data_IF_233106957556
#
_entry.id   IF_233106957556
#
_cell.length_a   1.000
_cell.length_b   1.000
_cell.length_c   1.000
_cell.angle_alpha   90.00
_cell.angle_beta   90.00
_cell.angle_gamma   90.00
#
_symmetry.space_group_name_H-M   'P 1'
#
loop_
_entity.id
_entity.type
_entity.pdbx_description
1 polymer ?
#
# COMPACT_ATOMS: atom_id res chain seq x y z
N UNK A 1 37.91 28.71 6.82
CA UNK A 1 37.48 28.07 7.81
C UNK A 1 36.74 27.88 8.57
N UNK A 2 35.58 29.02 8.68
CA UNK A 2 34.42 29.09 9.35
C UNK A 2 33.38 28.56 8.06
N UNK A 3 33.78 29.31 6.93
CA UNK A 3 32.86 28.77 5.92
C UNK A 3 32.81 27.44 6.10
N UNK A 4 33.95 26.34 6.11
CA UNK A 4 33.62 25.11 6.01
C UNK A 4 33.28 24.37 7.31
N UNK A 5 33.69 25.03 8.16
CA UNK A 5 32.82 24.56 9.33
C UNK A 5 31.60 24.42 9.49
N UNK A 6 30.66 25.81 9.07
CA UNK A 6 29.53 25.73 8.96
C UNK A 6 29.20 24.96 8.22
N UNK A 7 29.28 24.62 6.78
CA UNK A 7 29.49 23.63 5.88
C UNK A 7 28.89 22.42 6.43
N UNK A 8 29.84 21.73 6.55
CA UNK A 8 30.17 20.12 7.85
C UNK A 8 29.24 20.48 8.86
N UNK A 9 28.72 21.51 9.78
CA UNK A 9 27.39 21.19 10.79
C UNK A 9 26.78 21.17 9.61
N UNK A 10 25.90 21.74 8.54
CA UNK A 10 25.08 22.12 8.22
C UNK A 10 24.69 20.51 7.85
N UNK A 11 25.86 19.96 7.00
CA UNK A 11 25.82 18.80 6.45
C UNK A 11 25.01 17.15 7.72
N UNK A 12 26.24 17.48 8.60
CA UNK A 12 25.73 16.73 9.94
C UNK A 12 24.04 16.94 10.62
N UNK A 13 24.09 18.20 10.39
CA UNK A 13 22.31 18.30 10.80
C UNK A 13 21.29 17.96 9.96
N UNK A 14 21.53 17.85 8.82
CA UNK A 14 20.74 17.53 7.29
C UNK A 14 20.53 15.83 7.38
N UNK A 15 21.53 15.09 7.61
CA UNK A 15 21.57 13.67 7.66
C UNK A 15 20.76 13.53 9.37
N UNK A 16 20.93 14.19 10.44
CA UNK A 16 20.56 13.41 11.50
C UNK A 16 18.71 13.92 11.47
N UNK A 17 18.67 15.20 10.59
CA UNK A 17 17.29 15.54 9.90
C UNK A 17 16.85 13.93 9.02
N UNK A 18 17.64 13.61 8.35
CA UNK A 18 17.20 13.25 7.29
C UNK A 18 16.73 10.88 7.85
N UNK A 19 17.78 11.02 9.00
CA UNK A 19 17.58 9.51 9.61
C UNK A 19 15.92 9.95 10.68
N UNK A 20 15.96 10.76 11.28
CA UNK A 20 15.12 10.60 12.17
C UNK A 20 13.44 11.47 11.74
N UNK A 21 13.43 11.68 10.25
CA UNK A 21 12.52 11.52 9.41
C UNK A 21 11.95 10.25 8.68
N UNK A 22 12.85 9.26 8.19
CA UNK A 22 13.14 7.68 8.09
C UNK A 22 12.25 6.67 9.51
N UNK A 23 12.60 7.09 10.46
CA UNK A 23 12.51 6.63 11.72
C UNK A 23 10.77 6.82 11.99
N UNK A 24 10.74 8.40 11.99
CA UNK A 24 9.52 8.96 12.33
C UNK A 24 8.34 8.10 11.00
N UNK A 25 8.40 8.10 10.19
CA UNK A 25 7.91 7.35 9.12
C UNK A 25 7.41 6.24 9.38
N UNK A 26 8.96 5.24 10.05
CA UNK A 26 8.56 3.80 10.04
C UNK A 26 7.67 3.40 11.30
N UNK A 27 8.20 4.82 12.21
CA UNK A 27 7.16 4.19 13.17
C UNK A 27 5.43 4.56 12.66
N UNK A 28 5.04 5.52 12.28
CA UNK A 28 3.85 5.71 11.47
C UNK A 28 3.06 4.66 11.14
N UNK A 29 4.17 4.11 10.29
CA UNK A 29 3.17 2.46 9.31
C UNK A 29 3.01 1.70 10.60
N UNK A 30 4.49 1.69 11.30
CA UNK A 30 4.39 0.48 12.53
C UNK A 30 2.70 0.82 13.36
N UNK A 31 2.56 1.89 13.86
CA UNK A 31 1.15 2.44 14.27
C UNK A 31 -0.07 2.19 13.17
N UNK A 32 0.05 2.83 12.72
CA UNK A 32 -0.96 2.65 11.41
C UNK A 32 -1.25 1.13 11.06
N UNK A 33 -0.29 -0.13 11.42
CA UNK A 33 -0.92 -1.56 11.03
C UNK A 33 -1.23 -1.97 12.24
N UNK A 34 -0.20 -1.49 13.56
CA UNK A 34 -0.90 -2.88 14.98
C UNK A 34 -1.48 -1.70 15.70
N UNK A 35 -1.65 -0.92 15.68
CA UNK A 35 -2.77 0.06 16.85
C UNK A 35 -4.33 0.00 15.47
N UNK A 36 -4.23 0.74 14.78
CA UNK A 36 -5.21 1.95 14.18
C UNK A 36 -5.96 0.68 13.49
N UNK A 37 -5.49 -0.08 13.24
CA UNK A 37 -6.64 -1.22 12.04
C UNK A 37 -6.86 -2.23 13.21
N UNK A 38 -6.56 -2.21 14.08
CA UNK A 38 -7.29 -3.42 15.01
C UNK A 38 -7.73 -2.61 16.11
N UNK A 39 -8.15 -1.48 16.34
CA UNK A 39 -8.73 -0.71 17.14
C UNK A 39 -10.25 -1.12 17.23
N UNK A 40 -10.44 -1.67 18.14
CA UNK A 40 -12.05 -1.81 18.16
C UNK A 40 -13.01 -1.58 18.81
N UNK A 41 -12.34 -0.13 19.64
CA UNK A 41 -13.11 0.26 20.14
C UNK A 41 -13.06 1.86 19.82
N UNK A 42 -14.18 2.98 20.21
CA UNK A 42 -14.01 4.55 20.02
C UNK A 42 -12.42 4.79 20.72
N UNK A 43 -12.28 4.42 21.99
CA UNK A 43 -11.23 5.14 22.73
C UNK A 43 -9.68 4.04 21.98
N UNK A 44 -10.01 3.24 21.99
CA UNK A 44 -8.62 2.71 20.83
C UNK A 44 -8.25 3.34 20.01
N UNK A 45 -9.72 4.23 19.19
CA UNK A 45 -9.21 4.43 17.90
C UNK A 45 -8.61 5.95 18.38
N UNK A 46 -9.20 6.64 18.68
CA UNK A 46 -8.57 8.07 19.24
C UNK A 46 -7.12 7.72 19.56
N UNK A 47 -6.76 7.00 20.49
CA UNK A 47 -5.57 6.65 21.49
C UNK A 47 -4.60 6.81 19.91
N UNK A 48 -5.27 6.09 19.01
CA UNK A 48 -4.18 5.66 17.89
C UNK A 48 -4.21 6.70 16.90
N UNK A 49 -4.81 7.29 16.49
CA UNK A 49 -4.92 8.87 16.03
C UNK A 49 -4.06 9.90 16.88
N UNK A 50 -4.27 10.04 18.06
CA UNK A 50 -3.31 10.85 18.60
C UNK A 50 -1.92 10.84 18.82
N UNK A 51 -1.58 9.31 18.67
CA UNK A 51 -0.41 8.54 18.56
C UNK A 51 -0.06 9.08 17.29
N UNK A 52 -0.67 8.86 16.22
CA UNK A 52 -0.77 9.41 14.53
C UNK A 52 -0.40 11.17 14.41
N UNK A 53 -1.09 12.08 15.42
CA UNK A 53 -0.59 13.17 15.00
C UNK A 53 0.42 13.19 15.85
N UNK A 54 1.30 12.78 17.03
CA UNK A 54 2.42 13.12 17.44
C UNK A 54 3.52 12.80 16.92
N UNK A 55 3.11 11.58 16.03
CA UNK A 55 4.50 11.31 14.95
C UNK A 55 4.31 11.86 13.89
N UNK A 56 3.58 12.56 13.20
CA UNK A 56 3.23 13.75 12.26
C UNK A 56 3.65 14.99 12.83
N UNK A 57 4.21 15.21 14.17
CA UNK A 57 4.55 16.59 14.30
C UNK A 57 6.20 16.23 14.72
N UNK A 58 6.76 15.40 14.85
CA UNK A 58 7.79 14.71 14.54
C UNK A 58 8.57 14.75 13.22
N UNK A 59 7.93 14.04 12.34
CA UNK A 59 7.74 14.26 10.43
C UNK A 59 8.14 15.91 10.43
N UNK A 60 7.27 16.28 10.88
CA UNK A 60 6.81 18.30 10.62
C UNK A 60 8.03 18.97 11.03
N UNK A 61 8.39 18.52 12.03
CA UNK A 61 9.79 19.15 12.92
C UNK A 61 11.07 18.86 12.13
N UNK A 62 11.15 17.61 11.81
CA UNK A 62 12.46 16.91 10.91
C UNK A 62 12.51 17.91 9.78
N UNK A 63 11.60 17.31 8.59
CA UNK A 63 11.12 18.41 7.42
C UNK A 63 11.66 19.69 7.51
N UNK A 64 11.46 20.55 9.22
CA UNK A 64 11.41 21.88 8.59
C UNK A 64 13.14 21.80 9.12
N UNK A 65 13.86 21.05 9.93
CA UNK A 65 15.10 21.28 10.04
C UNK A 65 15.71 21.14 8.98
N UNK A 66 15.66 20.04 8.51
CA UNK A 66 16.61 19.57 7.21
C UNK A 66 15.97 21.12 5.80
N UNK A 67 15.25 21.60 5.87
CA UNK A 67 15.06 22.26 4.89
C UNK A 67 15.61 23.70 5.08
N UNK A 68 16.02 23.65 6.71
CA UNK A 68 16.70 25.70 6.93
C UNK A 68 17.97 24.61 6.46
N UNK A 69 18.74 23.66 7.14
CA UNK A 69 20.26 23.03 6.23
C UNK A 69 19.85 23.41 4.99
N UNK A 70 19.31 22.68 4.19
CA UNK A 70 19.85 22.87 2.86
C UNK A 70 19.50 23.97 1.99
N UNK A 71 18.45 25.48 2.91
CA UNK A 71 18.65 26.77 2.03
C UNK A 71 19.75 27.15 2.31
N UNK A 72 20.34 27.31 3.97
CA UNK A 72 21.77 26.96 4.60
C UNK A 72 23.28 26.61 3.63
N UNK A 73 23.13 25.81 3.51
CA UNK A 73 24.22 24.78 2.32
C UNK A 73 23.80 25.81 0.65
N UNK A 74 22.73 25.82 0.62
CA UNK A 74 22.56 26.41 -0.61
C UNK A 74 22.97 27.94 -0.41
N UNK A 75 23.13 28.88 0.17
CA UNK A 75 23.87 30.42 0.55
C UNK A 75 25.37 29.97 0.88
N UNK A 76 26.03 28.78 1.25
CA UNK A 76 27.01 28.86 1.53
C UNK A 76 27.63 28.61 0.26
N UNK A 77 27.25 28.03 -0.70
CA UNK A 77 27.89 27.98 -2.30
C UNK A 77 28.17 26.19 -2.78
N UNK A 78 27.79 25.73 -1.37
CA UNK A 78 27.72 24.13 -1.63
C UNK A 78 27.71 23.55 -3.72
N UNK A 79 28.87 22.51 -3.79
CA UNK A 79 29.03 22.07 -4.99
C UNK A 79 27.88 21.29 -5.16
N UNK A 80 27.29 21.84 -6.70
CA UNK A 80 26.37 20.68 -7.16
C UNK A 80 26.17 19.67 -6.94
N UNK A 81 27.67 18.65 -7.07
CA UNK A 81 27.74 17.34 -6.57
C UNK A 81 26.84 16.99 -5.32
N UNK A 82 27.22 17.70 -4.46
CA UNK A 82 26.79 17.20 -3.04
C UNK A 82 25.21 18.36 -2.84
N UNK A 83 25.16 18.97 -3.81
CA UNK A 83 23.23 19.23 -3.84
C UNK A 83 22.50 18.29 -4.48
N UNK A 84 23.23 17.25 -5.29
CA UNK A 84 22.41 15.95 -5.71
C UNK A 84 22.17 15.35 -4.70
N UNK A 85 22.95 15.46 -4.13
CA UNK A 85 22.60 14.36 -2.69
C UNK A 85 21.82 14.81 -1.46
N UNK A 86 21.72 16.43 -1.30
CA UNK A 86 20.53 16.89 -1.02
C UNK A 86 19.73 17.91 -1.46
N UNK A 87 18.21 17.13 -1.76
CA UNK A 87 17.33 18.07 -2.49
C UNK A 87 16.44 18.33 -2.03
N UNK A 88 15.73 19.44 -2.40
CA UNK A 88 14.55 20.27 -2.10
C UNK A 88 13.67 19.02 -1.69
N UNK A 89 13.38 18.86 -0.38
CA UNK A 89 12.42 17.84 0.27
C UNK A 89 10.52 18.82 -0.21
N UNK A 90 10.02 18.00 -0.99
CA UNK A 90 8.75 18.47 -1.23
C UNK A 90 7.47 18.40 -0.46
N UNK A 91 6.11 18.20 -0.22
CA UNK A 91 4.95 18.64 0.23
C UNK A 91 4.52 17.21 0.15
N UNK A 92 4.70 16.62 -1.12
CA UNK A 92 4.46 15.02 -1.83
C UNK A 92 5.45 14.09 -1.30
N UNK A 93 6.55 14.64 -0.52
CA UNK A 93 7.83 13.31 -0.14
C UNK A 93 7.52 12.95 1.38
N UNK A 94 6.75 14.18 2.16
CA UNK A 94 6.02 13.97 3.49
C UNK A 94 4.62 13.40 3.77
N UNK A 95 4.10 12.92 2.23
CA UNK A 95 2.73 12.75 2.40
C UNK A 95 3.15 11.01 2.32
N UNK A 96 2.66 10.55 3.64
CA UNK A 96 2.93 8.99 3.66
C UNK A 96 1.13 9.13 4.18
N UNK A 97 0.73 9.15 2.87
CA UNK A 97 -1.02 8.33 2.79
C UNK A 97 -0.82 7.30 2.75
N UNK A 98 -1.60 6.16 3.49
CA UNK A 98 -1.60 4.61 3.33
C UNK A 98 -2.11 4.39 2.21
N UNK A 99 -2.48 4.99 1.09
CA UNK A 99 -2.40 5.22 -0.28
C UNK A 99 -0.88 5.37 -1.03
N UNK A 100 -0.40 6.12 -0.46
CA UNK A 100 1.04 6.02 -0.92
C UNK A 100 2.02 5.15 -0.38
N UNK A 101 1.73 4.21 0.39
CA UNK A 101 2.31 2.80 0.94
C UNK A 101 1.44 1.85 0.11
N UNK A 102 0.17 2.07 -0.22
CA UNK A 102 -0.32 1.56 -1.33
C UNK A 102 -0.35 1.61 -2.88
N UNK A 103 0.69 2.43 -3.06
CA UNK A 103 0.30 3.18 -4.49
C UNK A 103 1.60 2.74 -5.60
N UNK A 104 1.25 1.25 -5.12
CA UNK A 104 2.31 -0.03 -6.45
C UNK A 104 0.57 -0.37 -6.63
N UNK A 105 -0.74 -0.54 -7.04
CA UNK A 105 -1.79 -1.08 -7.18
C UNK A 105 -2.16 -0.72 -8.61
N UNK A 106 -0.93 -0.98 -9.52
CA UNK A 106 -1.07 -1.33 -10.69
C UNK A 106 0.32 -1.49 -11.21
N UNK A 107 0.31 -2.50 -12.43
CA UNK A 107 1.81 -2.80 -13.05
C UNK A 107 2.32 -1.46 -13.70
N UNK A 108 3.33 -1.09 -14.14
CA UNK A 108 3.87 -0.34 -13.89
C UNK A 108 4.17 0.61 -13.20
N UNK A 109 4.95 1.64 -12.37
CA UNK A 109 6.19 1.90 -12.40
C UNK A 109 6.39 2.10 -10.62
N UNK A 110 7.77 1.42 -10.39
CA UNK A 110 8.36 1.98 -9.45
C UNK A 110 8.88 3.50 -9.54
N UNK A 111 8.11 4.34 -9.54
CA UNK A 111 9.06 5.96 -9.95
C UNK A 111 8.98 6.98 -8.59
N UNK A 112 8.86 6.40 -7.41
CA UNK A 112 8.38 7.96 -6.72
C UNK A 112 8.82 7.47 -5.26
N UNK A 113 9.79 6.30 -4.95
CA UNK A 113 10.29 6.66 -3.64
C UNK A 113 11.11 8.17 -3.10
N UNK A 114 10.75 8.60 -2.35
CA UNK A 114 11.40 9.39 -2.28
C UNK A 114 13.29 9.43 -1.87
N UNK A 115 13.46 10.57 -2.89
CA UNK A 115 15.33 10.29 -3.01
C UNK A 115 15.90 10.42 -1.57
N UNK A 116 15.12 10.69 -0.56
CA UNK A 116 16.27 10.71 1.13
C UNK A 116 15.95 8.78 1.50
N UNK A 117 15.12 8.28 0.65
CA UNK A 117 15.10 6.59 1.20
C UNK A 117 16.58 6.04 0.56
N UNK A 118 17.37 6.65 -0.26
CA UNK A 118 18.58 6.13 -0.86
C UNK A 118 19.96 6.58 -0.27
N UNK A 119 19.27 7.91 0.55
CA UNK A 119 20.70 8.32 1.32
C UNK A 119 21.29 7.15 2.40
N UNK A 120 22.55 6.86 2.33
CA UNK A 120 23.13 6.34 3.14
C UNK A 120 23.39 7.55 4.56
N UNK A 121 22.60 7.41 4.86
CA UNK A 121 22.85 8.61 6.49
C UNK A 121 23.73 7.69 6.90
N UNK A 122 25.47 7.86 7.32
CA UNK A 122 26.12 6.86 8.28
C UNK A 122 25.50 7.14 9.65
N UNK A 123 24.63 5.93 9.98
CA UNK A 123 23.76 5.86 11.03
C UNK A 123 24.59 4.49 11.31
N UNK A 124 24.06 4.55 13.01
CA UNK A 124 24.81 3.33 13.42
C UNK A 124 24.09 1.69 12.63
N UNK A 125 25.63 0.63 12.58
CA UNK A 125 25.22 -0.45 12.21
C UNK A 125 23.72 -1.49 12.57
N UNK A 126 23.74 -0.97 14.27
CA UNK A 126 22.13 -1.77 14.40
C UNK A 126 21.18 -0.79 13.70
N UNK A 127 21.22 0.52 13.56
CA UNK A 127 19.65 1.20 13.57
C UNK A 127 19.85 0.98 11.64
N UNK A 128 20.79 0.59 10.90
CA UNK A 128 20.56 0.32 9.40
C UNK A 128 19.70 -1.12 9.46
N UNK A 129 20.32 -1.72 10.47
CA UNK A 129 19.66 -3.03 10.06
C UNK A 129 18.13 -2.95 10.28
N UNK A 130 17.58 -2.28 11.34
CA UNK A 130 16.47 -2.23 11.91
C UNK A 130 15.65 -1.76 11.21
N UNK A 131 16.43 -0.24 10.10
CA UNK A 131 15.90 0.23 9.04
C UNK A 131 15.50 -0.62 8.18
N UNK A 132 16.33 -1.41 7.47
CA UNK A 132 16.43 -2.25 6.46
C UNK A 132 15.63 -3.13 6.92
N UNK A 133 15.13 -4.46 7.72
CA UNK A 133 14.08 -5.07 8.12
C UNK A 133 12.74 -4.32 8.44
N UNK A 134 12.62 -3.08 8.82
CA UNK A 134 11.33 -2.16 8.60
C UNK A 134 11.08 -1.52 7.16
N UNK A 135 11.88 -1.43 6.25
CA UNK A 135 11.76 -1.57 4.74
C UNK A 135 11.52 -2.47 3.62
N UNK A 136 11.77 -3.37 4.83
CA UNK A 136 11.58 -4.82 3.73
C UNK A 136 9.96 -5.02 4.80
N UNK A 137 10.19 -4.88 5.62
CA UNK A 137 8.25 -5.06 6.38
C UNK A 137 7.46 -4.09 5.96
N UNK A 138 7.92 -3.10 5.37
CA UNK A 138 7.20 -2.03 4.97
C UNK A 138 6.57 -2.47 3.57
N UNK A 139 7.69 -3.08 2.14
CA UNK A 139 6.45 -3.59 1.21
C UNK A 139 6.20 -4.90 1.58
N UNK A 140 6.31 -5.87 2.43
CA UNK A 140 5.75 -6.78 2.86
C UNK A 140 3.98 -6.92 3.19
N UNK A 141 4.60 -5.74 3.85
CA UNK A 141 2.81 -5.09 4.50
C UNK A 141 1.95 -4.73 3.24
N UNK A 142 2.78 -4.00 2.55
CA UNK A 142 2.37 -3.09 1.20
C UNK A 142 1.59 -4.72 -0.12
N UNK A 143 2.23 -5.68 0.00
CA UNK A 143 2.15 -6.60 -0.72
C UNK A 143 0.84 -7.44 -0.11
N UNK A 144 0.77 -7.69 1.17
CA UNK A 144 -0.23 -8.01 1.94
C UNK A 144 -1.74 -7.27 2.08
N UNK A 145 -1.43 -6.45 1.40
CA UNK A 145 -2.78 -5.58 1.63
C UNK A 145 -3.59 -5.72 0.22
N UNK A 146 -2.00 -5.63 -0.80
CA UNK A 146 -2.78 -5.51 -1.87
C UNK A 146 -3.38 -7.46 -2.53
N UNK A 147 -3.17 -8.06 -1.97
CA UNK A 147 -3.42 -9.59 -1.96
C UNK A 147 -4.95 -9.55 -1.29
N UNK A 148 -5.25 -8.95 -0.21
CA UNK A 148 -6.46 -8.94 0.52
C UNK A 148 -7.22 -7.95 -0.13
N UNK A 149 -6.94 -6.72 -0.60
CA UNK A 149 -8.05 -6.15 -1.64
C UNK A 149 -8.45 -6.68 -2.97
N UNK A 150 -7.42 -7.39 -3.67
CA UNK A 150 -7.10 -7.91 -5.24
C UNK A 150 -7.96 -9.53 -4.80
N UNK A 151 -7.83 -9.86 -3.32
CA UNK A 151 -9.06 -11.27 -3.30
C UNK A 151 -10.75 -10.63 -3.34
N UNK A 152 -10.77 -9.44 -1.95
CA UNK A 152 -11.91 -8.71 -2.43
C UNK A 152 -12.57 -8.61 -3.52
N UNK A 153 -11.85 -7.61 -4.47
CA UNK A 153 -12.44 -7.61 -5.92
C UNK A 153 -12.61 -9.02 -6.83
N UNK A 154 -11.83 -9.65 -6.45
CA UNK A 154 -11.88 -11.20 -7.49
C UNK A 154 -13.00 -11.74 -7.02
N UNK A 155 -14.08 -11.67 -5.78
CA UNK A 155 -14.72 -12.34 -5.25
C UNK A 155 -16.12 -11.48 -5.77
N UNK A 156 -16.13 -9.92 -5.33
CA UNK A 156 -16.69 -9.51 -6.46
C UNK A 156 -17.31 -9.33 -8.11
N UNK A 157 -15.76 -9.77 -8.64
CA UNK A 157 -15.96 -9.68 -10.56
C UNK A 157 -16.25 -11.21 -10.61
N UNK A 158 -16.23 -11.88 -9.72
CA UNK A 158 -16.97 -13.51 -9.68
C UNK A 158 -18.23 -13.47 -9.68
N UNK A 159 -18.91 -12.66 -8.56
CA UNK A 159 -20.02 -12.61 -8.26
C UNK A 159 -20.66 -11.83 -9.59
N UNK A 160 -20.63 -10.72 -10.03
CA UNK A 160 -21.27 -9.84 -10.88
C UNK A 160 -20.98 -10.51 -12.14
N UNK A 161 -20.02 -11.47 -12.72
CA UNK A 161 -20.20 -12.76 -13.72
C UNK A 161 -21.15 -13.48 -13.69
N UNK A 162 -21.42 -14.40 -12.59
CA UNK A 162 -22.50 -14.95 -12.31
C UNK A 162 -23.52 -14.36 -12.94
N UNK A 163 -23.68 -13.11 -12.31
CA UNK A 163 -24.95 -12.57 -11.92
C UNK A 163 -25.24 -11.75 -13.81
N UNK A 164 -24.10 -11.76 -14.52
CA UNK A 164 -23.97 -11.32 -15.60
C UNK A 164 -24.55 -12.53 -16.58
N UNK A 165 -23.86 -13.63 -16.01
CA UNK A 165 -24.59 -14.68 -17.12
C UNK A 165 -26.08 -15.10 -17.18
N UNK A 166 -26.57 -15.13 -15.87
CA UNK A 166 -27.68 -15.31 -15.00
C UNK A 166 -28.63 -14.46 -15.64
N UNK A 167 -28.45 -12.72 -15.55
CA UNK A 167 -28.76 -12.29 -16.26
C UNK A 167 -29.06 -12.56 -18.41
N UNK A 168 -28.09 -12.39 -18.73
CA UNK A 168 -28.42 -13.12 -19.87
C UNK A 168 -29.39 -13.98 -20.72
N UNK A 169 -28.95 -15.41 -19.63
CA UNK A 169 -29.85 -16.58 -19.44
C UNK A 169 -31.36 -16.15 -19.74
N UNK A 170 -31.74 -15.38 -18.51
CA UNK A 170 -33.19 -15.10 -18.58
C UNK A 170 -33.58 -14.13 -19.77
N UNK A 171 -32.94 -12.42 -20.15
CA UNK A 171 -32.57 -12.44 -21.03
C UNK A 171 -33.15 -13.05 -22.45
N UNK A 172 -32.72 -13.44 -23.07
CA UNK A 172 -32.47 -15.27 -23.82
C UNK A 172 -33.79 -15.49 -23.61
N UNK A 173 -34.08 -16.52 -22.67
CA UNK A 173 -35.42 -17.12 -22.29
C UNK A 173 -36.81 -16.41 -22.76
N UNK A 174 -37.11 -15.12 -22.30
CA UNK A 174 -38.10 -13.89 -22.84
C UNK A 174 -37.60 -13.90 -24.32
N UNK A 175 -36.67 -13.70 -24.94
CA UNK A 175 -36.23 -13.49 -26.34
C UNK A 175 -37.51 -14.84 -27.03
N UNK A 176 -36.83 -15.92 -26.26
CA UNK A 176 -37.31 -17.17 -26.75
C UNK A 176 -38.57 -16.94 -26.94
N UNK A 177 -39.22 -16.85 -25.58
CA UNK A 177 -41.14 -16.79 -25.52
C UNK A 177 -42.12 -15.94 -26.20
N UNK A 178 -41.29 -14.76 -26.59
CA UNK A 178 -41.45 -13.50 -28.05
C UNK A 178 -41.54 -13.66 -28.97
N UNK A 179 -41.12 -14.71 -29.40
CA UNK A 179 -39.93 -15.36 -30.97
C UNK A 179 -41.35 -16.72 -31.55
N UNK A 180 -41.57 -15.93 -32.55
CA UNK A 180 -42.58 -17.55 -33.67
C UNK A 180 -42.29 -17.47 -34.44
N UNK A 181 -40.62 -16.88 -34.60
CA UNK A 181 -39.78 -17.71 -36.22
C UNK A 181 -38.47 -18.74 -35.55
N UNK A 182 -39.33 -20.06 -36.04
CA UNK A 182 -38.76 -21.27 -35.75
C UNK A 182 -36.89 -21.06 -35.57
N UNK A 183 -36.22 -20.52 -36.66
CA UNK A 183 -35.08 -20.12 -37.11
C UNK A 183 -33.87 -19.41 -35.98
N UNK A 184 -35.35 -18.38 -35.21
CA UNK A 184 -34.83 -17.65 -34.23
C UNK A 184 -34.96 -18.14 -32.85
N UNK A 185 -36.00 -18.71 -32.80
CA UNK A 185 -36.13 -19.56 -31.47
C UNK A 185 -35.24 -20.48 -31.31
N UNK A 186 -34.74 -21.17 -32.41
CA UNK A 186 -33.71 -22.74 -32.21
C UNK A 186 -32.38 -21.36 -31.75
N UNK A 187 -32.08 -20.46 -32.24
CA UNK A 187 -30.80 -19.75 -31.91
C UNK A 187 -30.94 -19.33 -30.45
N UNK A 188 -32.03 -18.41 -29.64
CA UNK A 188 -32.10 -18.23 -28.81
C UNK A 188 -32.19 -19.16 -27.69
N UNK A 189 -33.02 -20.28 -27.61
CA UNK A 189 -32.49 -21.89 -26.99
C UNK A 189 -31.12 -22.36 -27.40
N UNK A 190 -29.86 -22.09 -28.04
CA UNK A 190 -29.09 -22.46 -28.03
C UNK A 190 -28.16 -21.39 -27.06
N UNK A 191 -28.23 -20.19 -27.24
CA UNK A 191 -27.75 -18.78 -26.35
C UNK A 191 -28.09 -19.50 -24.79
N UNK A 192 -29.17 -19.43 -24.23
CA UNK A 192 -29.62 -19.86 -23.17
C UNK A 192 -28.50 -20.81 -22.56
N UNK A 193 -28.74 -22.30 -23.58
CA UNK A 193 -27.81 -23.19 -23.17
C UNK A 193 -26.32 -22.36 -22.99
N UNK A 194 -25.75 -22.01 -23.39
CA UNK A 194 -24.49 -21.68 -23.64
C UNK A 194 -24.61 -20.60 -22.09
N UNK A 195 -24.75 -19.96 -21.64
CA UNK A 195 -25.13 -19.08 -20.87
C UNK A 195 -24.77 -19.64 -19.21
N UNK A 196 -26.07 -20.68 -19.13
CA UNK A 196 -26.40 -21.98 -18.13
C UNK A 196 -25.51 -22.23 -18.25
N UNK A 197 -24.34 -22.98 -19.37
CA UNK A 197 -23.01 -23.40 -18.92
C UNK A 197 -21.59 -22.85 -18.52
N UNK A 198 -22.25 -21.28 -19.14
CA UNK A 198 -21.53 -20.59 -18.33
C UNK A 198 -21.33 -20.10 -16.74
N UNK A 199 -22.45 -19.72 -16.42
CA UNK A 199 -23.00 -19.59 -15.24
C UNK A 199 -22.42 -21.14 -14.27
N UNK A 200 -22.67 -22.24 -14.49
CA UNK A 200 -22.38 -23.39 -13.98
C UNK A 200 -20.59 -23.66 -14.13
N UNK A 201 -20.26 -23.38 -14.69
CA UNK A 201 -18.79 -23.15 -14.71
C UNK A 201 -18.28 -21.76 -13.96
N UNK A 202 -18.16 -20.94 -13.46
CA UNK A 202 -17.86 -20.21 -12.92
C UNK A 202 -18.46 -20.29 -11.45
N UNK A 203 -19.53 -20.73 -11.06
CA UNK A 203 -20.23 -21.34 -9.60
C UNK A 203 -19.43 -22.35 -9.31
N UNK A 204 -18.91 -23.38 -9.97
CA UNK A 204 -18.06 -23.93 -9.64
C UNK A 204 -16.54 -23.74 -9.35
N UNK A 205 -16.11 -22.65 -9.77
CA UNK A 205 -14.84 -22.20 -10.08
C UNK A 205 -14.57 -21.01 -8.71
N UNK A 206 -15.75 -20.26 -8.76
CA UNK A 206 -15.66 -19.84 -7.64
C UNK A 206 -15.66 -20.34 -6.06
N UNK A 207 -16.49 -21.95 -5.96
CA UNK A 207 -16.68 -22.84 -4.68
C UNK A 207 -15.10 -23.58 -4.37
N UNK A 208 -14.87 -23.49 -5.85
CA UNK A 208 -13.50 -24.11 -5.58
C UNK A 208 -12.30 -22.87 -5.03
N UNK A 209 -12.43 -22.19 -5.31
CA UNK A 209 -12.17 -21.08 -4.76
C UNK A 209 -12.25 -20.83 -2.99
N UNK A 210 -12.72 -20.64 -2.80
CA UNK A 210 -13.33 -20.63 -1.31
C UNK A 210 -13.22 -21.91 -1.01
N UNK A 211 -12.91 -23.42 -1.07
CA UNK A 211 -13.05 -24.38 -0.22
C UNK A 211 -11.23 -24.73 -0.36
N UNK A 212 -10.37 -24.19 -1.12
CA UNK A 212 -9.49 -23.54 -0.68
C UNK A 212 -8.52 -23.28 0.29
N UNK A 213 -9.73 -22.60 0.89
CA UNK A 213 -9.53 -21.54 1.86
C UNK A 213 -10.30 -21.79 3.14
N UNK A 214 -11.03 -23.47 3.57
CA UNK A 214 -11.01 -23.75 4.72
C UNK A 214 -9.75 -23.44 5.78
N UNK A 215 -9.48 -22.53 6.50
CA UNK A 215 -8.14 -22.82 7.44
C UNK A 215 -8.22 -24.09 8.08
N UNK A 216 -7.45 -24.72 7.81
CA UNK A 216 -7.18 -26.10 8.50
C UNK A 216 -7.25 -25.50 9.93
N UNK A 217 -8.24 -25.79 10.21
CA UNK A 217 -8.28 -25.70 12.38
C UNK A 217 -6.67 -26.56 12.84
N UNK A 218 -6.18 -25.46 13.70
CA UNK A 218 -5.36 -25.81 14.72
C UNK A 218 -3.81 -25.96 14.68
N UNK A 219 -3.18 -25.39 14.17
CA UNK A 219 -1.83 -25.67 14.79
C UNK A 219 -1.91 -24.16 16.32
N UNK A 220 -2.48 -24.97 17.50
CA UNK A 220 -2.44 -24.53 18.48
C UNK A 220 -1.55 -25.32 19.22
N UNK A 221 0.26 -24.77 19.35
CA UNK A 221 0.69 -25.55 19.63
C UNK A 221 0.82 -25.56 21.12
N UNK A 222 0.20 -26.28 22.09
CA UNK A 222 0.53 -26.40 23.32
C UNK A 222 2.03 -26.88 23.51
N UNK A 223 2.91 -25.78 23.76
CA UNK A 223 4.24 -26.04 24.53
C UNK A 223 4.32 -25.96 25.01
N UNK A 224 4.46 -26.17 26.52
CA UNK A 224 5.21 -25.28 28.05
C UNK A 224 6.56 -24.76 27.75
N UNK A 225 6.74 -23.45 28.18
CA UNK A 225 7.45 -23.55 29.67
C UNK A 225 7.14 -22.11 30.78
#
# INVERSE_FOLDING_TARGET
HLHDMELRLQIGQANDALNGLQLALVDKAVVLRNVVRHAKSYSMKTCAWDAIHTINRAVRKQATTYKQCQKAMVTLGVSAETLTHYQQLGTLDLTVTTATITQNAHAHRVSHLPWFWSIDVPTDMESITWMLECMCFIHVCIDQYHWSEEEQLLMAEFQWTINYFNYRAIQWCTCHSECDALGASCYAVRQIAVYERLLEHAKLKQQSMSLKYIPTSMDIDASDV
#
